data_IF_365063441834
#
_entry.id   IF_365063441834
#
_cell.length_a   1.000
_cell.length_b   1.000
_cell.length_c   1.000
_cell.angle_alpha   90.00
_cell.angle_beta   90.00
_cell.angle_gamma   90.00
#
_symmetry.space_group_name_H-M   'P 1'
#
loop_
_entity.id
_entity.type
_entity.pdbx_description
1 polymer ?
#
# COMPACT_ATOMS: atom_id res chain seq x y z
N UNK A 1 16.10 -10.24 12.03
CA UNK A 1 15.06 -11.07 12.11
C UNK A 1 13.69 -10.79 11.49
N UNK A 2 12.89 -12.02 10.97
CA UNK A 2 12.19 -11.84 10.26
C UNK A 2 10.67 -12.74 11.15
N UNK A 3 9.39 -11.59 11.49
CA UNK A 3 8.38 -12.19 12.22
C UNK A 3 7.59 -13.52 10.93
N UNK A 4 7.23 -14.50 11.56
CA UNK A 4 6.48 -15.69 10.82
C UNK A 4 5.06 -15.50 11.58
N UNK A 5 4.55 -14.75 12.46
CA UNK A 5 3.69 -14.57 12.78
C UNK A 5 2.22 -14.32 12.00
N UNK A 6 1.22 -14.69 12.43
CA UNK A 6 -0.28 -14.67 11.42
C UNK A 6 -0.47 -13.07 11.37
N UNK A 7 -0.32 -12.63 12.58
CA UNK A 7 -0.56 -10.85 12.29
C UNK A 7 1.16 -10.15 12.19
N UNK A 8 1.67 -10.74 11.83
CA UNK A 8 2.91 -9.98 11.87
C UNK A 8 3.75 -10.88 10.17
N UNK A 9 3.75 -11.06 9.39
CA UNK A 9 3.71 -11.78 8.36
C UNK A 9 5.06 -11.65 7.69
N UNK A 10 6.02 -12.09 7.16
CA UNK A 10 7.54 -11.27 6.99
C UNK A 10 7.66 -9.96 7.00
N UNK A 11 7.81 -9.26 8.39
CA UNK A 11 7.88 -8.32 9.10
C UNK A 11 9.64 -8.81 9.56
N UNK A 12 10.07 -7.21 9.39
CA UNK A 12 11.87 -7.30 9.67
C UNK A 12 11.53 -6.54 11.18
N UNK A 13 12.52 -7.48 12.03
CA UNK A 13 12.86 -6.66 13.53
C UNK A 13 14.45 -7.00 13.62
N UNK A 14 14.58 -5.20 14.20
CA UNK A 14 16.20 -5.82 15.14
C UNK A 14 15.80 -6.40 16.67
N UNK A 15 16.66 -7.49 16.83
CA UNK A 15 16.79 -8.31 18.07
C UNK A 15 17.89 -8.55 18.95
N UNK A 16 18.09 -8.75 20.22
CA UNK A 16 18.80 -8.78 20.54
C UNK A 16 20.35 -9.58 19.83
N UNK A 17 21.52 -9.33 19.66
CA UNK A 17 22.47 -10.73 18.80
C UNK A 17 22.82 -11.50 19.55
N UNK A 18 22.12 -11.83 20.31
CA UNK A 18 22.56 -13.08 21.77
C UNK A 18 21.34 -13.69 22.15
N UNK A 19 20.52 -13.41 21.37
CA UNK A 19 19.05 -13.89 21.97
C UNK A 19 18.64 -14.94 21.47
N UNK A 20 18.37 -16.26 23.02
CA UNK A 20 18.67 -17.13 23.35
C UNK A 20 19.75 -17.83 23.92
N UNK A 21 20.74 -17.15 24.27
CA UNK A 21 21.57 -17.24 25.08
C UNK A 21 21.76 -17.02 26.72
N UNK A 22 22.47 -17.00 27.62
CA UNK A 22 22.41 -16.62 28.90
C UNK A 22 22.88 -14.95 29.17
N UNK A 23 23.50 -14.26 27.85
CA UNK A 23 23.90 -13.12 27.78
C UNK A 23 22.50 -12.41 27.31
N UNK A 24 21.44 -13.32 26.65
CA UNK A 24 20.28 -12.04 25.93
C UNK A 24 19.34 -11.19 26.56
N UNK A 25 19.18 -9.83 26.28
CA UNK A 25 18.80 -9.02 26.68
C UNK A 25 17.11 -8.98 26.24
N UNK A 26 16.34 -8.31 26.24
CA UNK A 26 14.93 -8.26 25.57
C UNK A 26 14.82 -7.57 24.73
N UNK A 27 15.88 -6.88 23.93
CA UNK A 27 15.73 -5.68 22.62
C UNK A 27 15.40 -6.54 21.71
N UNK A 28 14.07 -5.67 21.47
CA UNK A 28 13.61 -5.71 20.20
C UNK A 28 12.48 -4.54 19.61
N UNK A 29 12.81 -4.47 18.45
CA UNK A 29 12.36 -3.11 17.62
C UNK A 29 12.21 -3.50 16.66
N UNK A 30 10.47 -3.03 15.92
CA UNK A 30 10.41 -3.33 14.16
C UNK A 30 11.77 -2.74 13.27
N UNK A 31 11.90 -3.05 12.29
CA UNK A 31 12.53 -2.52 10.93
C UNK A 31 11.87 -2.25 10.28
N UNK A 32 10.64 -2.38 9.77
CA UNK A 32 9.82 -1.71 8.59
C UNK A 32 8.94 -1.28 9.52
N UNK A 33 8.51 -0.22 8.73
CA UNK A 33 7.02 0.87 9.16
C UNK A 33 5.53 -0.12 9.70
N UNK A 34 4.99 0.28 10.13
CA UNK A 34 3.61 -0.75 10.31
C UNK A 34 2.91 -1.06 9.56
N UNK A 35 2.48 -2.19 9.07
CA UNK A 35 1.85 -2.72 8.17
C UNK A 35 0.81 -1.40 7.82
N UNK A 36 0.80 -1.39 6.57
CA UNK A 36 -0.33 -0.18 6.12
C UNK A 36 -2.09 -1.05 6.49
N UNK A 37 -3.06 -0.15 6.41
CA UNK A 37 -4.03 -0.72 7.03
C UNK A 37 -5.07 -1.48 6.01
N UNK A 38 -4.57 -1.39 4.60
CA UNK A 38 -4.87 -1.96 3.80
C UNK A 38 -4.33 -3.85 3.35
N UNK A 39 -2.95 -3.75 3.66
CA UNK A 39 -2.35 -5.08 3.82
C UNK A 39 -2.93 -5.73 5.24
N UNK A 40 -3.12 -5.46 6.32
CA UNK A 40 -3.22 -5.68 7.55
C UNK A 40 -4.47 -6.60 6.82
N UNK A 41 -5.63 -6.90 6.14
CA UNK A 41 -6.77 -7.52 5.42
C UNK A 41 -6.44 -8.36 4.25
N UNK A 42 -5.55 -7.91 3.69
CA UNK A 42 -5.21 -8.43 2.27
C UNK A 42 -4.16 -9.88 2.19
N UNK A 43 -3.53 -9.61 3.50
CA UNK A 43 -2.36 -10.42 3.22
C UNK A 43 -2.68 -11.43 4.09
N UNK A 44 -3.84 -11.85 4.93
CA UNK A 44 -4.21 -12.64 5.56
C UNK A 44 -5.24 -13.93 4.61
N UNK A 45 -5.89 -13.07 4.18
CA UNK A 45 -6.94 -13.22 3.36
C UNK A 45 -5.86 -14.45 2.62
N UNK A 46 -5.05 -13.99 1.77
CA UNK A 46 -4.20 -14.65 0.52
C UNK A 46 -3.50 -15.52 1.40
N UNK A 47 -2.46 -15.64 2.64
CA UNK A 47 -2.17 -17.06 2.95
C UNK A 47 -3.25 -18.06 2.82
N UNK A 48 -4.64 -17.48 3.36
CA UNK A 48 -5.88 -18.59 3.63
C UNK A 48 -5.94 -19.29 2.32
N UNK A 49 -5.90 -18.19 1.70
CA UNK A 49 -6.64 -19.15 0.01
C UNK A 49 -4.93 -19.91 -0.76
N UNK A 50 -3.73 -19.52 -0.20
CA UNK A 50 -2.68 -20.42 -0.39
C UNK A 50 -3.12 -21.45 0.06
N UNK A 51 -3.29 -21.34 1.50
CA UNK A 51 -3.04 -22.94 1.95
C UNK A 51 -4.73 -23.85 1.50
N UNK A 52 -5.50 -23.27 1.41
CA UNK A 52 -6.71 -23.75 0.77
C UNK A 52 -6.06 -24.32 -0.71
N UNK A 53 -5.73 -24.00 -1.53
CA UNK A 53 -4.81 -24.42 -3.14
C UNK A 53 -3.87 -25.63 -2.35
N UNK A 54 -2.95 -25.04 -1.14
CA UNK A 54 -2.04 -26.58 -0.99
C UNK A 54 -2.61 -27.45 -0.40
N UNK A 55 -3.30 -27.46 0.07
CA UNK A 55 -4.31 -28.57 0.92
C UNK A 55 -4.74 -29.47 -0.53
N UNK A 56 -5.76 -28.47 -1.32
CA UNK A 56 -6.43 -28.99 -2.56
C UNK A 56 -4.69 -29.99 -2.93
N UNK A 57 -4.08 -29.05 -3.67
CA UNK A 57 -2.48 -29.75 -4.09
C UNK A 57 -2.12 -30.91 -3.87
N UNK A 58 -2.11 -31.10 -2.42
CA UNK A 58 -1.80 -32.01 -1.64
C UNK A 58 -2.93 -33.30 -1.62
N UNK A 59 -3.95 -32.76 -1.12
CA UNK A 59 -4.98 -33.79 -1.89
C UNK A 59 -5.06 -34.52 -2.99
N UNK A 60 -4.78 -33.38 -4.29
CA UNK A 60 -4.67 -34.30 -5.95
C UNK A 60 -3.38 -35.18 -5.99
N UNK A 61 -2.10 -34.65 -5.27
CA UNK A 61 -1.32 -35.45 -5.52
C UNK A 61 -1.14 -37.18 -4.84
N UNK A 62 -2.14 -36.77 -3.84
CA UNK A 62 -2.20 -38.32 -3.24
C UNK A 62 -3.25 -39.28 -4.32
N UNK A 63 -3.98 -38.54 -4.83
CA UNK A 63 -4.80 -39.43 -5.62
C UNK A 63 -4.06 -39.82 -6.90
N UNK A 64 -2.93 -39.49 -7.51
CA UNK A 64 -2.10 -39.66 -8.66
C UNK A 64 -1.76 -41.79 -8.76
N UNK A 65 -2.09 -41.98 -7.71
CA UNK A 65 -1.13 -43.26 -6.93
C UNK A 65 -2.17 -44.43 -7.76
N UNK A 66 -3.60 -44.52 -8.11
CA UNK A 66 -4.32 -44.84 -8.41
C UNK A 66 -5.17 -44.67 -9.75
N UNK A 67 -4.21 -45.39 -11.32
CA UNK A 67 -5.17 -46.18 -12.26
C UNK A 67 -4.18 -45.99 -13.32
N UNK A 68 -3.97 -47.66 -13.41
CA UNK A 68 -3.40 -47.89 -14.74
C UNK A 68 -4.62 -49.32 -14.39
N UNK A 69 -5.23 -49.08 -15.58
CA UNK A 69 -6.04 -50.18 -16.27
C UNK A 69 -6.86 -49.86 -17.21
N UNK A 70 -6.60 -49.81 -18.57
CA UNK A 70 -7.59 -49.70 -19.18
C UNK A 70 -8.62 -50.44 -19.42
N UNK A 71 -9.62 -50.80 -19.80
CA UNK A 71 -10.33 -51.61 -20.75
C UNK A 71 -11.71 -50.84 -21.09
N UNK A 72 -11.63 -50.95 -22.34
CA UNK A 72 -12.91 -50.24 -23.28
C UNK A 72 -14.34 -50.56 -23.42
N UNK A 73 -15.13 -48.80 -22.98
CA UNK A 73 -16.45 -49.00 -24.06
C UNK A 73 -17.05 -47.90 -24.70
N UNK A 74 -17.03 -48.30 -25.92
CA UNK A 74 -17.51 -46.61 -26.55
C UNK A 74 -19.17 -46.82 -26.17
N UNK A 75 -19.06 -45.63 -25.89
CA UNK A 75 -21.20 -44.76 -26.62
C UNK A 75 -20.94 -43.73 -26.08
N UNK A 76 -21.21 -43.04 -27.14
CA UNK A 76 -21.87 -41.27 -27.51
C UNK A 76 -22.39 -40.16 -26.98
N UNK A 77 -22.32 -39.90 -26.47
CA UNK A 77 -23.70 -38.29 -26.49
C UNK A 77 -24.06 -38.10 -25.46
N UNK A 78 -24.10 -36.76 -25.15
CA UNK A 78 -25.13 -35.93 -24.38
C UNK A 78 -25.28 -35.83 -22.79
N UNK A 79 -24.89 -34.94 -22.12
CA UNK A 79 -24.82 -34.06 -21.09
C UNK A 79 -23.84 -33.02 -20.68
N UNK A 80 -23.18 -32.08 -21.43
CA UNK A 80 -22.38 -30.89 -20.84
C UNK A 80 -22.89 -29.91 -21.88
N UNK A 81 -23.91 -29.11 -21.59
CA UNK A 81 -24.67 -27.68 -22.54
C UNK A 81 -25.17 -26.87 -21.70
N UNK A 82 -25.43 -27.51 -19.95
CA UNK A 82 -26.66 -25.84 -19.73
C UNK A 82 -25.57 -25.60 -18.30
N UNK A 83 -24.52 -25.83 -18.11
CA UNK A 83 -23.75 -25.10 -17.19
C UNK A 83 -22.84 -24.39 -17.04
N UNK A 84 -22.20 -24.03 -18.50
CA UNK A 84 -21.30 -22.63 -18.87
C UNK A 84 -22.16 -21.62 -19.14
N UNK A 85 -23.27 -21.63 -19.27
CA UNK A 85 -23.90 -20.26 -19.42
C UNK A 85 -24.21 -19.25 -18.39
N UNK A 86 -23.95 -19.74 -17.22
CA UNK A 86 -24.28 -19.14 -15.66
C UNK A 86 -23.02 -18.02 -15.20
N UNK A 87 -21.51 -18.64 -15.88
CA UNK A 87 -20.51 -18.78 -15.80
C UNK A 87 -20.07 -17.46 -16.15
N UNK A 88 -20.27 -17.39 -17.67
CA UNK A 88 -20.21 -16.50 -18.60
C UNK A 88 -20.81 -15.07 -18.34
N UNK A 89 -22.25 -15.04 -17.74
CA UNK A 89 -23.01 -13.71 -17.94
C UNK A 89 -22.36 -13.44 -16.10
N UNK A 90 -21.82 -14.20 -15.51
CA UNK A 90 -20.93 -14.06 -13.99
C UNK A 90 -19.67 -13.24 -14.20
N UNK A 91 -19.24 -13.69 -15.35
CA UNK A 91 -17.62 -13.31 -15.56
C UNK A 91 -17.96 -11.87 -16.16
N UNK A 92 -19.11 -11.73 -16.88
CA UNK A 92 -18.31 -10.33 -17.54
C UNK A 92 -19.21 -9.42 -16.57
N UNK A 93 -20.35 -9.36 -15.72
CA UNK A 93 -20.75 -8.64 -15.05
C UNK A 93 -19.12 -8.08 -13.93
N UNK A 94 -18.76 -9.04 -13.69
CA UNK A 94 -17.45 -8.78 -12.76
C UNK A 94 -16.40 -7.57 -13.87
N UNK A 95 -16.21 -8.40 -14.87
CA UNK A 95 -15.30 -7.41 -15.54
C UNK A 95 -16.34 -5.88 -15.63
N UNK A 96 -17.34 -5.63 -15.99
CA UNK A 96 -18.07 -4.33 -16.34
C UNK A 96 -17.63 -3.40 -14.49
N UNK A 97 -18.13 -4.26 -13.51
CA UNK A 97 -17.57 -3.54 -12.08
C UNK A 97 -16.66 -3.68 -11.74
N UNK A 98 -15.50 -3.89 -12.42
CA UNK A 98 -13.81 -3.54 -12.05
C UNK A 98 -13.65 -2.63 -13.21
N UNK A 99 -14.18 -2.27 -14.68
CA UNK A 99 -14.53 -1.09 -15.36
C UNK A 99 -14.60 -0.29 -14.66
N UNK A 100 -15.31 -0.17 -13.80
CA UNK A 100 -16.02 1.28 -13.28
C UNK A 100 -15.56 1.81 -11.82
N UNK A 101 -15.24 0.21 -11.83
CA UNK A 101 -14.55 0.80 -10.17
C UNK A 101 -12.43 1.33 -10.60
N UNK A 102 -11.74 1.41 -12.16
CA UNK A 102 -10.75 1.68 -12.31
C UNK A 102 -11.24 3.18 -13.00
N UNK A 103 -12.38 3.74 -13.44
CA UNK A 103 -13.04 4.69 -14.04
C UNK A 103 -13.37 5.48 -12.53
N UNK A 104 -13.27 5.18 -11.39
CA UNK A 104 -13.83 5.78 -9.89
C UNK A 104 -12.02 6.24 -9.12
N UNK A 105 -11.45 5.25 -9.49
CA UNK A 105 -9.86 5.08 -9.08
C UNK A 105 -9.21 6.17 -9.88
N UNK A 106 -9.42 5.91 -11.38
CA UNK A 106 -8.85 7.61 -12.03
C UNK A 106 -8.93 8.70 -12.17
N UNK A 107 -10.47 8.74 -11.46
CA UNK A 107 -10.99 10.35 -11.50
C UNK A 107 -10.79 10.60 -9.96
N UNK A 108 -10.54 10.09 -8.99
CA UNK A 108 -10.44 10.18 -7.14
C UNK A 108 -8.57 10.32 -8.00
N UNK A 109 -8.17 10.02 -8.70
CA UNK A 109 -6.49 10.22 -8.80
C UNK A 109 -6.14 11.48 -9.25
N UNK A 110 -7.07 12.26 -10.22
CA UNK A 110 -7.26 13.29 -10.71
C UNK A 110 -7.25 14.59 -9.91
N UNK A 111 -8.66 14.16 -9.17
CA UNK A 111 -8.91 14.69 -8.02
C UNK A 111 -7.99 14.52 -6.87
N UNK A 112 -7.06 13.98 -6.31
CA UNK A 112 -5.98 14.23 -5.27
C UNK A 112 -4.88 14.69 -6.28
N UNK A 113 -4.40 14.88 -7.03
CA UNK A 113 -3.53 15.75 -7.86
C UNK A 113 -3.56 16.99 -8.03
N UNK A 114 -5.08 17.25 -8.22
CA UNK A 114 -5.51 18.84 -8.02
C UNK A 114 -5.49 19.32 -6.42
N UNK A 115 -6.42 18.33 -5.66
CA UNK A 115 -5.98 19.31 -4.23
C UNK A 115 -4.38 18.82 -4.10
N UNK A 116 -3.63 18.43 -4.23
CA UNK A 116 -1.83 18.42 -3.91
C UNK A 116 -1.71 19.52 -4.45
N UNK A 117 -1.43 19.96 -6.15
CA UNK A 117 -1.26 21.18 -6.87
C UNK A 117 -1.76 22.42 -5.92
N UNK A 118 -3.12 22.35 -5.13
CA UNK A 118 -3.57 23.43 -4.47
C UNK A 118 -3.17 23.59 -3.13
N UNK A 119 -2.75 22.56 -2.25
CA UNK A 119 -1.90 22.45 -1.24
C UNK A 119 -0.22 22.90 -1.23
N UNK A 120 0.12 22.20 -2.22
CA UNK A 120 1.23 23.03 -2.46
C UNK A 120 1.43 24.55 -2.70
N UNK A 121 0.83 24.92 -3.74
CA UNK A 121 0.54 26.32 -4.06
C UNK A 121 -0.11 26.92 -2.48
N UNK A 122 -0.80 26.62 -1.82
CA UNK A 122 -1.16 27.98 -0.52
C UNK A 122 0.41 27.37 0.97
N UNK A 123 1.02 26.04 0.63
CA UNK A 123 2.23 26.23 0.95
C UNK A 123 3.00 26.94 1.01
N UNK A 124 3.73 27.18 -0.45
CA UNK A 124 4.45 28.19 -0.74
C UNK A 124 4.11 29.93 -0.29
N UNK A 125 2.62 30.69 -0.37
CA UNK A 125 2.57 31.42 -0.57
C UNK A 125 2.88 31.76 1.51
N UNK A 126 2.18 30.76 2.30
CA UNK A 126 1.94 30.81 3.63
C UNK A 126 3.47 30.55 3.66
N UNK A 127 4.46 30.35 3.25
CA UNK A 127 5.82 31.13 3.86
C UNK A 127 6.51 32.32 2.56
N UNK A 128 6.47 32.34 1.59
CA UNK A 128 6.29 33.85 1.29
C UNK A 128 6.29 34.73 1.26
N UNK A 129 5.02 35.25 1.97
CA UNK A 129 4.34 36.37 2.66
C UNK A 129 4.91 36.43 3.53
N UNK A 130 5.51 35.86 5.02
CA UNK A 130 6.13 36.27 5.99
C UNK A 130 7.69 36.78 5.93
N UNK A 131 8.60 35.99 4.85
CA UNK A 131 10.31 36.26 3.85
C UNK A 131 9.87 37.56 3.48
N UNK A 132 8.94 37.96 2.74
CA UNK A 132 8.64 39.58 1.92
C UNK A 132 8.46 40.38 3.26
N UNK A 133 7.61 40.23 4.45
CA UNK A 133 7.46 40.82 5.22
C UNK A 133 8.63 41.27 6.13
N UNK A 134 9.32 40.44 6.60
CA UNK A 134 10.65 40.52 6.82
C UNK A 134 11.43 41.65 6.20
N UNK A 135 11.77 41.12 4.72
CA UNK A 135 13.01 41.77 4.29
C UNK A 135 12.47 43.48 4.01
N UNK A 136 11.29 43.65 3.86
CA UNK A 136 11.04 44.80 4.20
C UNK A 136 11.01 45.31 5.21
N UNK A 137 10.47 44.71 5.67
CA UNK A 137 10.66 45.83 7.70
C UNK A 137 12.48 45.49 7.87
N UNK A 138 13.35 44.75 7.34
CA UNK A 138 14.90 45.18 7.74
C UNK A 138 15.08 46.45 7.11
N UNK A 139 14.69 46.35 5.67
CA UNK A 139 14.51 47.25 5.03
C UNK A 139 14.09 49.15 5.20
N UNK A 140 13.30 49.23 5.89
CA UNK A 140 12.52 50.09 6.36
C UNK A 140 13.72 50.55 7.49
N UNK A 141 14.06 49.54 8.70
CA UNK A 141 14.30 49.82 9.78
C UNK A 141 15.86 50.44 9.56
N UNK A 142 16.28 49.73 8.31
CA UNK A 142 17.91 50.59 7.99
C UNK A 142 17.37 51.99 7.69
N UNK A 143 16.80 52.08 6.46
CA UNK A 143 16.31 53.33 6.52
C UNK A 143 16.33 54.50 7.60
N UNK A 144 15.09 53.64 8.34
CA UNK A 144 14.55 54.69 9.46
C UNK A 144 16.65 54.85 10.22
N UNK A 145 17.00 53.72 10.84
CA UNK A 145 18.44 54.20 11.22
C UNK A 145 19.08 55.30 10.29
N UNK A 146 19.60 55.18 9.34
CA UNK A 146 20.21 55.99 8.46
C UNK A 146 19.73 57.48 8.39
N UNK A 147 17.96 57.48 8.05
CA UNK A 147 17.55 58.78 8.60
C UNK A 147 18.04 59.07 9.72
N UNK A 148 17.90 58.61 10.95
CA UNK A 148 18.00 59.34 12.40
C UNK A 148 19.58 59.60 12.60
N UNK A 149 20.21 58.79 11.69
CA UNK A 149 21.90 58.98 11.94
C UNK A 149 22.12 60.38 11.29
N UNK A 150 21.90 60.43 10.25
CA UNK A 150 21.69 61.77 9.40
C UNK A 150 21.40 63.30 10.35
N UNK A 151 19.90 63.15 10.81
CA UNK A 151 19.34 64.30 11.41
C UNK A 151 20.10 64.18 12.89
N UNK A 152 20.62 63.43 13.53
CA UNK A 152 21.73 63.97 14.35
C UNK A 152 22.95 64.61 13.84
N UNK A 153 23.40 64.22 12.55
CA UNK A 153 24.37 64.85 12.46
C UNK A 153 24.56 66.65 11.78
N UNK A 154 23.25 67.09 11.69
CA UNK A 154 22.78 68.26 10.95
C UNK A 154 23.04 68.99 12.36
N UNK A 155 23.95 70.27 12.46
CA UNK A 155 24.47 71.27 13.24
C UNK A 155 23.23 72.21 14.10
#
# INVERSE_FOLDING_TARGET
MTSWTSRNPSRRCWTCPYYGNARSCDFWLWKDDSIDERSKFVIPKLLGRIGELEEIVESSTNCAFCEHKIVDDKTTSTTKSVESKIDINKIELQIDNFQDDLKMMKANEKKWKIKLAKSKKREKQLWTTPICVCILGVSFLFQFMFLKGALRRLP
#
